data_IF_174405843959
#
_entry.id   IF_174405843959
#
_cell.length_a   1.000
_cell.length_b   1.000
_cell.length_c   1.000
_cell.angle_alpha   90.00
_cell.angle_beta   90.00
_cell.angle_gamma   90.00
#
_symmetry.space_group_name_H-M   'P 1'
#
loop_
_entity.id
_entity.type
_entity.pdbx_description
1 polymer ?
#
# COMPACT_ATOMS: atom_id res chain seq x y z
N UNK A 1 -30.46 2.36 11.48
CA UNK A 1 -30.16 2.21 10.12
C UNK A 1 -28.82 2.49 9.57
N UNK A 2 -28.23 0.97 9.40
CA UNK A 2 -26.93 1.11 8.30
C UNK A 2 -26.92 2.15 6.89
N UNK A 3 -26.47 3.25 7.25
CA UNK A 3 -26.00 4.05 5.98
C UNK A 3 -25.06 3.38 5.19
N UNK A 4 -25.15 2.52 4.00
CA UNK A 4 -24.03 2.18 3.19
C UNK A 4 -23.59 3.59 2.44
N UNK A 5 -22.70 4.00 2.58
CA UNK A 5 -21.94 5.50 1.88
C UNK A 5 -21.46 4.87 0.49
N UNK A 6 -22.56 5.86 -0.57
CA UNK A 6 -21.69 5.09 -1.87
C UNK A 6 -20.22 5.10 -2.14
N UNK A 7 -19.35 4.11 -2.80
CA UNK A 7 -17.98 4.21 -2.95
C UNK A 7 -17.68 5.20 -3.46
N UNK A 8 -16.62 5.82 -2.95
CA UNK A 8 -16.08 6.86 -3.41
C UNK A 8 -15.54 6.45 -5.17
N UNK A 9 -15.91 7.31 -5.78
CA UNK A 9 -14.88 7.19 -7.32
C UNK A 9 -13.66 7.38 -7.13
N UNK A 10 -12.98 6.49 -7.28
CA UNK A 10 -11.55 6.52 -7.43
C UNK A 10 -11.10 7.37 -8.55
N UNK A 11 -10.99 7.79 -8.42
CA UNK A 11 -10.49 9.34 -9.99
C UNK A 11 -9.18 9.66 -9.81
N UNK A 12 -8.77 8.65 -9.89
CA UNK A 12 -6.94 8.49 -10.47
C UNK A 12 -7.05 7.72 -11.70
N UNK A 13 -7.98 8.21 -12.96
CA UNK A 13 -7.70 8.53 -14.22
C UNK A 13 -5.89 9.00 -14.13
N UNK A 14 -5.31 8.61 -15.07
CA UNK A 14 -3.41 8.74 -15.11
C UNK A 14 -3.91 10.42 -15.78
N UNK A 15 -2.62 11.09 -15.15
CA UNK A 15 -2.99 12.51 -15.73
C UNK A 15 -1.55 12.33 -16.69
N UNK A 16 -1.77 13.20 -17.63
CA UNK A 16 -0.96 13.51 -18.75
C UNK A 16 0.27 13.88 -18.81
N UNK A 17 1.27 12.94 -17.69
CA UNK A 17 2.29 12.85 -17.50
C UNK A 17 3.08 11.50 -17.82
N UNK A 18 1.62 10.59 -18.20
CA UNK A 18 1.98 8.96 -18.23
C UNK A 18 2.70 9.55 -19.61
N UNK A 19 2.04 10.10 -20.47
CA UNK A 19 3.12 9.75 -22.35
C UNK A 19 4.50 10.14 -22.52
N UNK A 20 5.53 10.76 -21.42
CA UNK A 20 6.58 11.50 -21.77
C UNK A 20 7.56 10.32 -21.10
N UNK A 21 6.96 8.93 -20.17
CA UNK A 21 8.00 8.07 -19.55
C UNK A 21 7.82 7.20 -20.79
N UNK A 22 7.24 7.15 -22.15
CA UNK A 22 7.04 5.87 -22.49
C UNK A 22 8.40 5.74 -23.48
N UNK A 23 9.64 6.90 -23.55
CA UNK A 23 10.09 6.89 -25.02
C UNK A 23 11.60 6.11 -24.92
N UNK A 24 12.16 5.37 -23.42
CA UNK A 24 12.91 5.40 -23.91
C UNK A 24 13.12 3.62 -22.62
N UNK A 25 12.19 2.99 -22.54
CA UNK A 25 12.38 1.50 -21.97
C UNK A 25 11.95 0.72 -23.44
N UNK A 26 13.15 -0.14 -23.34
CA UNK A 26 13.13 -0.98 -24.78
C UNK A 26 12.10 -1.90 -24.23
N UNK A 27 11.15 -2.16 -25.27
CA UNK A 27 9.77 -2.72 -25.18
C UNK A 27 10.79 -4.34 -25.49
N UNK A 28 9.85 -4.85 -23.62
CA UNK A 28 9.65 -6.11 -24.06
C UNK A 28 8.58 -6.57 -25.32
N UNK A 29 8.81 -7.79 -26.14
CA UNK A 29 7.60 -8.01 -26.66
C UNK A 29 6.60 -8.59 -26.46
N UNK A 30 6.00 -7.92 -25.31
CA UNK A 30 4.46 -8.61 -24.53
C UNK A 30 3.80 -9.16 -25.62
N UNK A 31 3.87 -8.90 -26.49
CA UNK A 31 2.48 -9.88 -27.30
C UNK A 31 2.52 -11.12 -27.56
N UNK A 32 3.51 -11.65 -27.69
CA UNK A 32 3.67 -13.27 -27.88
C UNK A 32 3.16 -13.72 -26.35
N UNK A 33 3.61 -13.28 -25.00
CA UNK A 33 3.24 -13.76 -23.94
C UNK A 33 1.84 -13.65 -22.93
N UNK A 34 1.23 -12.21 -23.86
CA UNK A 34 -0.37 -12.11 -23.62
C UNK A 34 -1.60 -12.92 -24.09
N UNK A 35 -0.91 -14.12 -25.23
CA UNK A 35 -1.49 -14.78 -25.69
C UNK A 35 -2.67 -16.28 -24.59
N UNK A 36 -2.03 -16.02 -23.84
CA UNK A 36 -2.47 -16.76 -22.73
C UNK A 36 -3.75 -15.80 -21.89
N UNK A 37 -4.45 -15.01 -22.27
CA UNK A 37 -5.74 -14.98 -21.63
C UNK A 37 -5.73 -14.07 -20.40
N UNK A 38 -5.64 -13.18 -19.90
CA UNK A 38 -6.29 -12.44 -18.75
C UNK A 38 -7.40 -11.81 -19.48
N UNK A 39 -8.65 -12.16 -19.36
CA UNK A 39 -10.18 -11.80 -20.04
C UNK A 39 -10.02 -10.45 -19.34
N UNK A 40 -9.65 -10.01 -17.93
CA UNK A 40 -9.46 -8.07 -17.48
C UNK A 40 -8.43 -7.35 -17.89
N UNK A 41 -7.60 -8.16 -17.82
CA UNK A 41 -6.19 -7.48 -18.44
C UNK A 41 -6.43 -7.18 -19.72
N UNK A 42 -6.57 -8.21 -20.88
CA UNK A 42 -7.27 -7.44 -22.06
C UNK A 42 -7.46 -5.97 -22.56
N UNK A 43 -8.13 -5.58 -21.81
CA UNK A 43 -8.59 -4.07 -21.98
C UNK A 43 -7.62 -3.32 -22.01
N UNK A 44 -6.31 -3.76 -21.04
CA UNK A 44 -4.97 -2.71 -20.47
C UNK A 44 -3.78 -3.18 -20.94
N UNK A 45 -4.05 -3.90 -22.33
CA UNK A 45 -2.82 -5.26 -22.65
C UNK A 45 -1.44 -3.85 -22.75
N UNK A 46 -1.88 -2.55 -22.85
CA UNK A 46 -0.87 -1.90 -23.50
C UNK A 46 -0.31 -1.05 -21.98
N UNK A 47 -0.91 -0.85 -21.14
CA UNK A 47 -0.81 0.23 -20.12
C UNK A 47 -0.09 -0.73 -18.75
N UNK A 48 0.84 -0.10 -18.06
CA UNK A 48 1.57 -0.52 -16.95
C UNK A 48 1.25 0.79 -16.11
N UNK A 49 1.10 0.32 -14.80
CA UNK A 49 0.31 1.51 -13.50
C UNK A 49 1.92 1.47 -12.95
N UNK A 50 1.50 2.49 -12.33
CA UNK A 50 2.32 3.18 -10.91
C UNK A 50 2.61 1.83 -9.95
N UNK A 51 3.56 1.36 -9.36
CA UNK A 51 4.16 0.39 -8.12
C UNK A 51 2.94 0.72 -7.34
N UNK A 52 2.53 1.46 -6.97
CA UNK A 52 1.39 1.64 -5.58
C UNK A 52 0.02 2.00 -6.00
N UNK A 53 -0.63 1.88 -7.77
CA UNK A 53 -1.85 1.88 -7.91
C UNK A 53 -2.26 0.47 -7.52
N UNK A 54 -3.53 0.52 -7.45
CA UNK A 54 -4.98 -0.56 -7.64
C UNK A 54 -5.19 -1.16 -9.34
N UNK A 55 -4.79 -1.90 -8.73
CA UNK A 55 -5.66 -2.56 -10.52
C UNK A 55 -6.02 -4.26 -9.78
N UNK A 56 -7.53 -3.73 -9.57
CA UNK A 56 -8.48 -5.02 -9.06
C UNK A 56 -8.58 -5.89 -9.81
N UNK A 57 -8.16 -7.10 -9.47
CA UNK A 57 -8.16 -8.37 -10.89
C UNK A 57 -8.90 -9.58 -9.80
N UNK A 58 -9.42 -10.51 -11.13
CA UNK A 58 -10.30 -11.43 -10.59
C UNK A 58 -9.21 -12.53 -10.02
N UNK A 59 -10.33 -13.16 -9.12
CA UNK A 59 -9.05 -14.48 -8.45
C UNK A 59 -8.76 -15.05 -9.77
N UNK A 60 -9.07 -15.68 -10.82
CA UNK A 60 -8.62 -16.65 -11.94
C UNK A 60 -7.86 -15.69 -12.44
N UNK A 61 -7.47 -14.15 -12.61
CA UNK A 61 -6.62 -13.44 -13.13
C UNK A 61 -5.29 -13.34 -12.43
N UNK A 62 -5.66 -13.20 -10.88
CA UNK A 62 -4.33 -13.76 -10.34
C UNK A 62 -3.71 -14.87 -9.68
N UNK A 63 -4.74 -15.98 -9.65
CA UNK A 63 -4.02 -16.99 -10.11
C UNK A 63 -3.09 -17.27 -11.63
N UNK A 64 -3.90 -16.45 -12.74
CA UNK A 64 -3.25 -16.89 -13.95
C UNK A 64 -1.48 -16.00 -13.52
N UNK A 65 -2.02 -14.59 -12.97
CA UNK A 65 -0.36 -14.10 -13.00
C UNK A 65 0.72 -14.73 -12.12
N UNK A 66 0.10 -15.37 -10.92
CA UNK A 66 1.21 -16.03 -10.08
C UNK A 66 1.77 -17.72 -10.56
N UNK A 67 0.77 -18.05 -11.43
CA UNK A 67 1.58 -19.18 -12.48
C UNK A 67 2.50 -18.40 -13.44
N UNK A 68 2.33 -17.44 -13.78
CA UNK A 68 3.23 -16.93 -14.94
C UNK A 68 4.31 -16.55 -14.12
N UNK A 69 4.76 -15.94 -13.06
CA UNK A 69 5.60 -14.89 -11.88
C UNK A 69 6.18 -16.25 -12.13
N UNK A 70 5.84 -17.79 -11.27
CA UNK A 70 6.35 -19.12 -10.81
C UNK A 70 7.09 -19.43 -11.66
N UNK A 71 6.96 -19.18 -13.26
CA UNK A 71 7.65 -20.03 -14.70
C UNK A 71 8.99 -19.27 -14.90
N UNK A 72 8.82 -17.52 -14.71
CA UNK A 72 10.12 -16.38 -14.57
C UNK A 72 10.84 -16.30 -13.66
N UNK A 73 10.47 -16.89 -11.72
CA UNK A 73 11.39 -17.42 -11.07
C UNK A 73 11.87 -18.86 -11.16
N UNK A 74 11.45 -19.50 -11.95
CA UNK A 74 12.03 -20.36 -12.23
C UNK A 74 13.74 -20.58 -12.99
N UNK A 75 13.16 -19.77 -13.87
CA UNK A 75 14.18 -18.73 -14.75
C UNK A 75 15.33 -18.07 -14.00
N UNK A 76 14.30 -17.37 -13.32
CA UNK A 76 15.64 -16.81 -12.54
C UNK A 76 16.78 -17.51 -11.52
N UNK A 77 16.02 -18.43 -11.19
CA UNK A 77 16.50 -19.93 -10.23
C UNK A 77 17.90 -20.17 -11.06
N UNK A 78 17.44 -20.49 -11.95
CA UNK A 78 18.70 -21.05 -13.24
C UNK A 78 19.35 -20.00 -13.35
N UNK A 79 19.77 -19.04 -13.59
CA UNK A 79 20.40 -18.01 -13.68
C UNK A 79 21.05 -17.76 -12.14
N UNK A 80 20.63 -17.91 -11.55
CA UNK A 80 21.79 -17.89 -10.23
C UNK A 80 22.15 -19.07 -10.13
N UNK A 81 21.69 -20.31 -10.85
CA UNK A 81 22.64 -21.97 -10.74
C UNK A 81 22.14 -22.34 -9.23
N UNK A 82 20.57 -22.16 -8.65
CA UNK A 82 19.96 -22.90 -8.03
C UNK A 82 19.56 -23.68 -8.22
N UNK A 83 19.59 -24.95 -7.70
CA UNK A 83 18.95 -26.86 -8.04
C UNK A 83 17.52 -26.30 -7.47
N UNK A 84 16.52 -26.69 -8.83
CA UNK A 84 15.60 -27.49 -8.23
C UNK A 84 15.37 -28.68 -8.02
N UNK A 85 16.39 -29.67 -8.00
CA UNK A 85 16.30 -30.64 -7.47
C UNK A 85 16.43 -30.90 -6.13
N UNK A 86 16.82 -29.66 -5.32
CA UNK A 86 17.43 -29.35 -4.31
C UNK A 86 15.93 -29.38 -3.14
N UNK A 87 16.01 -29.86 -2.09
CA UNK A 87 14.49 -30.04 -1.23
C UNK A 87 14.73 -28.90 -0.49
N UNK A 88 15.37 -27.88 -0.53
CA UNK A 88 15.01 -26.80 0.30
C UNK A 88 14.83 -25.90 -0.30
N UNK A 89 15.66 -26.07 -1.98
CA UNK A 89 15.00 -24.66 -3.29
C UNK A 89 13.73 -25.03 -3.90
N UNK A 90 13.27 -26.11 -4.30
CA UNK A 90 12.32 -26.96 -4.97
C UNK A 90 10.95 -26.35 -5.45
N UNK A 91 10.47 -25.77 -4.00
CA UNK A 91 9.25 -24.83 -4.30
C UNK A 91 9.59 -23.23 -4.16
N UNK A 92 10.77 -23.07 -4.37
CA UNK A 92 11.09 -21.61 -3.85
C UNK A 92 10.72 -20.74 -4.85
N UNK A 93 10.55 -21.05 -6.13
CA UNK A 93 9.87 -20.28 -7.20
C UNK A 93 7.99 -20.22 -7.33
N UNK A 94 7.60 -21.36 -6.73
CA UNK A 94 5.68 -20.71 -6.09
C UNK A 94 5.28 -20.21 -5.36
N UNK A 95 6.63 -20.43 -4.16
CA UNK A 95 6.40 -19.94 -2.87
C UNK A 95 6.68 -18.23 -2.87
N UNK A 96 7.55 -18.13 -3.72
CA UNK A 96 7.79 -16.12 -3.76
C UNK A 96 6.52 -16.10 -4.81
N UNK A 97 6.17 -16.61 -6.00
CA UNK A 97 5.13 -16.37 -6.61
C UNK A 97 4.17 -15.65 -6.15
N UNK A 98 3.53 -17.19 -4.75
CA UNK A 98 2.33 -16.66 -4.17
C UNK A 98 2.48 -15.63 -3.39
N UNK A 99 3.97 -15.33 -2.46
CA UNK A 99 3.98 -14.38 -1.93
C UNK A 99 4.09 -12.93 -2.38
N UNK A 100 4.51 -12.84 -3.61
CA UNK A 100 3.79 -11.39 -4.32
C UNK A 100 2.66 -11.01 -4.45
N UNK A 101 1.77 -11.90 -5.39
CA UNK A 101 0.53 -11.95 -5.44
C UNK A 101 -0.53 -11.72 -4.50
N UNK A 102 -0.40 -12.74 -3.40
CA UNK A 102 -1.43 -13.12 -2.05
C UNK A 102 -0.84 -12.36 -0.95
N UNK A 103 0.30 -12.09 -0.90
CA UNK A 103 0.59 -11.49 0.30
C UNK A 103 1.53 -10.12 0.56
N UNK A 104 2.38 -9.83 -0.06
CA UNK A 104 2.87 -8.81 0.00
C UNK A 104 2.54 -7.73 -0.90
N UNK A 105 2.06 -7.86 -1.85
CA UNK A 105 0.97 -6.91 -3.26
C UNK A 105 -0.70 -7.17 -3.22
N UNK A 106 -1.04 -8.03 -1.71
CA UNK A 106 -2.56 -7.40 -2.38
C UNK A 106 -3.24 -6.53 -2.20
N UNK A 107 -2.88 -5.52 -1.31
CA UNK A 107 -3.64 -4.14 -1.61
C UNK A 107 -3.57 -3.85 -3.14
N UNK A 108 -2.75 -4.04 -4.09
CA UNK A 108 -2.57 -3.52 -5.86
C UNK A 108 -3.87 -4.33 -6.28
N UNK A 109 -3.76 -5.92 -5.91
CA UNK A 109 -4.79 -6.55 -6.63
C UNK A 109 -6.14 -6.46 -6.45
N UNK A 110 -6.56 -5.91 -5.16
CA UNK A 110 -7.60 -6.48 -4.82
C UNK A 110 -8.86 -5.17 -4.63
N UNK A 111 -9.87 -5.14 -4.11
CA UNK A 111 -10.90 -4.23 -3.93
C UNK A 111 -10.08 -3.43 -2.76
N UNK A 112 -10.91 -2.27 -2.65
CA UNK A 112 -10.42 -1.75 -1.07
C UNK A 112 -11.32 -1.93 -0.04
N UNK A 113 -11.40 -1.90 1.24
CA UNK A 113 -11.54 -2.95 2.44
C UNK A 113 -13.46 -2.33 2.54
N UNK A 114 -14.27 -2.98 2.71
CA UNK A 114 -15.62 -2.35 3.35
C UNK A 114 -15.05 -1.25 4.58
N UNK A 115 -15.75 0.13 4.05
CA UNK A 115 -15.51 0.60 5.32
C UNK A 115 -17.04 1.10 5.93
N UNK A 116 -17.12 0.72 7.14
CA UNK A 116 -17.99 1.08 8.31
C UNK A 116 -17.90 2.39 8.85
N UNK A 117 -18.97 3.40 8.69
CA UNK A 117 -18.70 4.84 9.50
C UNK A 117 -20.12 4.76 10.41
N UNK A 118 -19.89 5.20 11.21
CA UNK A 118 -21.00 5.86 12.25
C UNK A 118 -20.93 7.68 12.26
N UNK A 119 -22.52 7.24 12.84
CA UNK A 119 -23.12 9.04 12.67
C UNK A 119 -22.27 9.63 14.14
N UNK A 120 -21.72 10.75 13.79
CA UNK A 120 -20.79 11.53 14.99
C UNK A 120 -22.39 12.09 16.04
N UNK A 121 -23.37 11.06 16.39
CA UNK A 121 -24.13 11.62 17.05
C UNK A 121 -24.32 12.16 18.73
N UNK A 122 -22.68 12.16 18.82
CA UNK A 122 -22.56 13.11 20.00
C UNK A 122 -21.97 13.85 20.02
N UNK A 123 -21.72 14.62 18.67
CA UNK A 123 -21.25 15.33 18.37
C UNK A 123 -20.02 15.60 18.79
N UNK A 124 -18.70 14.54 18.80
CA UNK A 124 -17.51 14.08 19.51
C UNK A 124 -16.43 15.23 18.63
N UNK A 125 -15.76 16.22 18.99
CA UNK A 125 -15.14 17.33 18.67
C UNK A 125 -13.17 17.24 19.12
N UNK A 126 -13.48 16.44 19.98
CA UNK A 126 -12.18 15.95 20.06
C UNK A 126 -11.10 15.10 19.63
N UNK A 127 -9.62 15.01 19.71
CA UNK A 127 -8.94 14.69 19.03
C UNK A 127 -9.15 12.63 18.95
N UNK A 128 -9.06 11.94 17.99
CA UNK A 128 -9.70 10.26 18.23
C UNK A 128 -8.18 9.94 17.80
N UNK A 129 -7.29 9.03 18.60
CA UNK A 129 -6.16 8.70 17.72
C UNK A 129 -6.05 6.95 17.70
N UNK A 130 -5.30 6.41 16.65
CA UNK A 130 -5.15 4.82 16.68
C UNK A 130 -3.78 5.08 16.42
N UNK A 131 -3.12 4.47 17.31
CA UNK A 131 -1.51 4.35 17.10
C UNK A 131 -1.43 2.16 17.36
N UNK A 132 0.29 2.17 16.74
CA UNK A 132 0.31 0.95 17.11
C UNK A 132 -0.07 0.11 15.39
N UNK A 133 -0.69 0.81 14.78
CA UNK A 133 -1.27 -0.52 13.64
C UNK A 133 -0.19 -0.50 12.93
N UNK A 134 0.08 -1.91 12.32
CA UNK A 134 0.91 -2.54 11.41
C UNK A 134 0.95 -1.88 10.60
N UNK A 135 2.43 -1.60 9.94
CA UNK A 135 3.24 -1.62 8.24
C UNK A 135 3.75 -2.44 7.78
N UNK A 136 3.23 -3.02 6.45
CA UNK A 136 4.41 -4.00 6.17
C UNK A 136 3.87 -3.86 4.43
N UNK A 137 5.10 -3.12 4.33
CA UNK A 137 4.93 -2.77 2.62
C UNK A 137 6.54 -2.87 2.22
N UNK A 138 6.39 -2.74 0.38
CA UNK A 138 7.41 -3.25 -0.18
C UNK A 138 8.15 -2.04 -0.88
N UNK A 139 9.19 -1.39 -0.65
CA UNK A 139 10.14 -0.57 -1.72
C UNK A 139 9.82 -0.53 -3.13
N UNK A 140 8.96 0.42 -3.85
CA UNK A 140 9.13 0.16 -4.73
C UNK A 140 10.80 -0.10 -5.66
N UNK A 141 11.57 0.63 -5.16
CA UNK A 141 12.95 0.47 -5.88
C UNK A 141 13.55 -0.75 -6.21
N UNK A 142 13.28 -1.80 -4.77
CA UNK A 142 14.27 -2.78 -4.79
C UNK A 142 13.38 -3.97 -4.31
N UNK A 143 12.20 -4.05 -4.02
CA UNK A 143 11.13 -4.55 -3.62
C UNK A 143 11.61 -5.55 -2.17
N UNK A 144 12.62 -4.64 -1.32
CA UNK A 144 12.64 -5.29 -0.05
C UNK A 144 11.65 -4.56 0.59
N UNK A 145 11.75 -5.26 2.47
CA UNK A 145 10.14 -4.61 3.16
C UNK A 145 10.24 -3.42 3.68
N UNK A 146 9.63 -2.76 3.69
CA UNK A 146 8.87 -1.53 4.91
C UNK A 146 8.65 -2.26 5.87
N UNK A 147 9.07 -1.66 7.08
CA UNK A 147 8.47 -2.59 8.01
C UNK A 147 8.22 -1.52 9.53
N UNK A 148 6.90 -1.31 9.98
CA UNK A 148 6.84 -0.44 11.04
C UNK A 148 5.80 0.01 11.40
N UNK A 149 5.29 1.14 12.04
CA UNK A 149 4.14 1.13 12.50
C UNK A 149 3.26 2.62 11.70
N UNK A 150 2.11 2.58 12.13
CA UNK A 150 1.18 3.85 11.72
C UNK A 150 0.52 4.28 12.85
N UNK A 151 0.69 5.85 12.94
CA UNK A 151 -0.57 6.07 13.94
C UNK A 151 -1.30 7.06 13.30
N UNK A 152 -2.68 7.15 13.18
CA UNK A 152 -3.56 8.17 13.02
C UNK A 152 -4.28 8.74 13.93
N UNK A 153 -4.68 10.18 13.81
CA UNK A 153 -5.31 11.09 14.64
C UNK A 153 -5.99 11.87 13.68
N UNK A 154 -7.77 11.79 14.57
CA UNK A 154 -8.30 12.90 13.18
C UNK A 154 -9.01 13.51 14.70
N UNK A 155 -10.33 14.47 14.43
CA UNK A 155 -11.34 15.42 14.42
C UNK A 155 -12.21 14.78 13.97
N UNK A 156 -13.54 14.16 14.43
CA UNK A 156 -14.42 14.05 13.22
C UNK A 156 -15.33 15.21 13.12
N UNK A 157 -16.19 14.92 12.09
CA UNK A 157 -16.93 15.71 11.52
C UNK A 157 -18.72 14.89 11.61
N UNK A 158 -18.80 14.33 10.64
CA UNK A 158 -20.40 14.47 10.77
C UNK A 158 -20.58 12.42 11.32
N UNK A 159 -19.09 12.02 10.70
CA UNK A 159 -18.99 10.49 10.70
C UNK A 159 -17.75 10.22 11.59
N UNK A 160 -17.91 9.38 12.54
CA UNK A 160 -16.61 8.17 13.19
C UNK A 160 -16.38 7.11 12.51
N UNK A 161 -15.28 6.78 12.26
CA UNK A 161 -14.85 5.13 12.11
C UNK A 161 -15.12 4.28 13.08
N UNK A 162 -15.58 2.75 12.86
CA UNK A 162 -15.58 1.76 13.35
C UNK A 162 -14.03 1.16 13.80
N UNK A 163 -13.48 0.96 15.08
CA UNK A 163 -12.04 0.69 15.29
C UNK A 163 -11.45 -0.18 14.51
N UNK A 164 -11.36 -0.91 13.93
CA UNK A 164 -10.71 -1.84 12.93
C UNK A 164 -10.88 -1.42 11.31
N UNK A 165 -11.69 -0.07 11.62
CA UNK A 165 -11.34 0.35 9.87
C UNK A 165 -10.04 0.89 9.50
N UNK A 166 -9.35 1.40 10.24
CA UNK A 166 -8.31 2.21 10.19
C UNK A 166 -7.25 1.33 9.94
N UNK A 167 -6.81 0.37 10.74
CA UNK A 167 -6.16 -1.01 10.22
C UNK A 167 -5.89 -1.58 8.95
N UNK A 168 -7.43 -1.52 8.85
CA UNK A 168 -7.61 -2.08 7.24
C UNK A 168 -7.42 -1.27 6.47
N UNK A 169 -7.54 0.00 6.27
CA UNK A 169 -7.35 0.99 5.43
C UNK A 169 -5.53 0.83 5.34
N UNK A 170 -4.56 1.14 6.34
CA UNK A 170 -2.93 1.12 6.27
C UNK A 170 -2.67 -0.61 6.09
N UNK A 171 -3.62 -1.74 6.18
CA UNK A 171 -3.21 -2.89 5.77
C UNK A 171 -3.08 -2.69 3.97
N UNK A 172 -4.12 -2.13 3.40
CA UNK A 172 -4.45 -2.31 2.18
C UNK A 172 -3.86 -1.50 1.58
N UNK A 173 -3.31 -0.05 1.96
CA UNK A 173 -2.26 0.83 0.92
C UNK A 173 -0.87 0.18 1.15
N UNK A 174 -0.62 -0.64 2.42
CA UNK A 174 0.59 -1.04 2.85
C UNK A 174 0.89 -1.72 1.34
N UNK A 175 0.05 -2.71 1.46
CA UNK A 175 0.39 -4.16 0.36
C UNK A 175 0.32 -3.88 -1.20
N UNK A 176 1.68 -2.73 -1.49
CA UNK A 176 2.00 -2.60 -3.38
C UNK A 176 3.46 -2.31 -2.87
N UNK A 177 3.95 -1.80 -3.86
CA UNK A 177 5.01 -1.36 -3.86
C UNK A 177 5.33 0.12 -3.99
N UNK A 178 5.66 0.82 -3.05
CA UNK A 178 5.55 2.62 -2.96
C UNK A 178 6.74 2.69 -2.17
N UNK A 179 7.02 3.98 -1.96
CA UNK A 179 7.78 4.77 -0.89
C UNK A 179 7.20 5.54 0.28
N UNK A 180 7.50 5.46 1.42
CA UNK A 180 6.78 6.09 2.64
C UNK A 180 5.93 7.06 2.79
N UNK A 181 6.74 8.15 1.72
CA UNK A 181 5.70 9.13 1.69
C UNK A 181 4.93 9.34 1.13
N UNK A 182 4.20 8.44 -0.25
CA UNK A 182 3.30 8.40 -1.06
C UNK A 182 2.23 7.39 -0.08
N UNK A 183 2.59 6.69 0.75
CA UNK A 183 1.86 5.96 1.38
C UNK A 183 1.01 6.55 2.70
N UNK A 184 1.50 7.67 2.86
CA UNK A 184 1.19 8.38 4.32
C UNK A 184 0.05 9.29 3.75
N UNK A 185 0.60 9.89 1.96
CA UNK A 185 -0.73 11.31 1.47
C UNK A 185 -1.71 9.82 1.42
N UNK A 186 -1.44 8.65 0.42
CA UNK A 186 -3.09 7.90 -0.05
C UNK A 186 -3.82 7.76 0.90
N UNK A 187 -2.97 7.00 2.31
CA UNK A 187 -4.08 6.87 3.54
C UNK A 187 -4.71 8.29 3.95
N UNK A 188 -4.12 9.13 4.04
CA UNK A 188 -4.91 10.50 4.44
C UNK A 188 -6.05 10.92 3.26
N UNK A 189 -5.68 10.56 1.88
CA UNK A 189 -6.42 10.67 1.24
C UNK A 189 -7.89 10.23 1.20
N UNK A 190 -7.41 8.69 0.97
CA UNK A 190 -8.85 7.96 1.51
C UNK A 190 -9.80 8.24 2.74
N UNK A 191 -9.23 8.57 3.99
CA UNK A 191 -9.84 8.75 4.82
C UNK A 191 -10.58 9.95 5.11
N UNK A 192 -9.99 11.08 4.77
CA UNK A 192 -10.21 12.44 4.20
C UNK A 192 -11.93 12.52 3.32
N UNK A 193 -11.79 11.83 1.96
CA UNK A 193 -12.58 11.26 0.97
C UNK A 193 -13.84 10.38 1.90
N UNK A 194 -13.35 9.43 2.67
CA UNK A 194 -14.38 8.98 3.55
C UNK A 194 -15.72 9.34 4.68
N UNK A 195 -14.52 10.55 5.54
CA UNK A 195 -15.23 10.76 6.71
C UNK A 195 -15.35 12.33 6.52
N UNK A 196 -14.37 12.97 5.99
CA UNK A 196 -14.31 14.42 5.93
C UNK A 196 -14.23 15.19 7.13
N UNK A 197 -12.98 14.79 7.91
CA UNK A 197 -12.71 15.08 9.07
C UNK A 197 -12.16 16.86 9.51
N UNK A 198 -12.76 16.95 10.33
CA UNK A 198 -11.89 18.48 10.78
C UNK A 198 -10.44 18.89 10.98
N UNK A 199 -9.76 17.74 11.13
CA UNK A 199 -8.60 17.28 11.51
C UNK A 199 -7.89 16.13 10.99
N UNK A 200 -7.04 15.70 10.75
CA UNK A 200 -6.26 14.50 10.17
C UNK A 200 -4.84 14.39 10.59
N UNK A 201 -4.31 13.47 11.03
CA UNK A 201 -2.82 12.95 11.15
C UNK A 201 -2.57 11.84 10.80
N UNK A 202 -1.72 11.82 9.97
CA UNK A 202 -1.06 10.18 9.54
C UNK A 202 0.67 10.31 9.73
N UNK A 203 0.92 9.52 10.32
CA UNK A 203 2.92 8.98 11.04
C UNK A 203 2.70 7.94 11.03
N UNK A 204 3.80 7.50 10.34
CA UNK A 204 4.27 6.07 9.87
C UNK A 204 6.15 6.42 9.92
N UNK A 205 5.75 5.65 11.37
CA UNK A 205 7.64 5.33 11.27
C UNK A 205 7.94 3.79 10.92
N UNK A 206 8.76 3.79 10.09
CA UNK A 206 9.33 2.44 9.58
C UNK A 206 10.56 2.46 9.33
N UNK A 207 11.02 0.85 9.13
CA UNK A 207 12.50 0.21 8.90
C UNK A 207 12.22 0.05 7.62
N UNK A 208 13.58 0.05 6.76
CA UNK A 208 13.54 -0.03 5.26
C UNK A 208 14.98 -0.95 5.00
N UNK A 209 14.27 -2.00 4.67
CA UNK A 209 15.48 -3.22 4.60
C UNK A 209 16.30 -2.97 3.25
N UNK A 210 15.61 -1.99 2.14
CA UNK A 210 16.57 -1.64 1.24
C UNK A 210 17.67 -0.90 1.99
N UNK A 211 18.09 -0.45 2.77
CA UNK A 211 19.19 0.49 3.52
C UNK A 211 19.72 -0.69 4.07
N UNK A 212 18.86 -1.36 5.07
CA UNK A 212 19.54 -1.88 5.72
C UNK A 212 20.15 -3.32 5.75
N UNK A 213 19.56 -4.42 4.45
CA UNK A 213 20.24 -5.77 4.46
C UNK A 213 21.11 -5.62 3.24
N UNK A 214 21.20 -4.70 2.48
CA UNK A 214 22.52 -4.21 1.53
C UNK A 214 22.62 -2.24 1.27
N UNK A 215 22.98 -1.95 0.13
CA UNK A 215 23.52 -1.01 0.14
C UNK A 215 24.21 -0.51 0.98
N UNK A 216 23.64 0.84 1.68
CA UNK A 216 24.57 1.91 2.74
C UNK A 216 24.71 0.86 4.10
N UNK A 217 23.96 -0.23 4.09
CA UNK A 217 24.02 -0.74 5.71
C UNK A 217 23.86 -0.45 6.91
N UNK A 218 22.57 0.42 6.85
CA UNK A 218 22.06 1.30 7.71
C UNK A 218 21.84 0.25 9.27
N UNK A 219 22.23 1.08 10.63
CA UNK A 219 21.86 0.46 11.95
C UNK A 219 20.45 -0.43 11.92
N UNK A 220 20.13 -0.93 11.43
CA UNK A 220 19.03 -1.64 11.97
C UNK A 220 18.13 -1.66 13.27
N UNK A 221 18.85 -1.28 14.63
CA UNK A 221 18.39 -0.80 15.65
C UNK A 221 17.86 0.80 15.80
N UNK A 222 18.76 1.61 14.73
CA UNK A 222 18.14 3.14 14.93
C UNK A 222 18.10 3.70 13.49
N UNK A 223 17.93 2.57 12.48
CA UNK A 223 17.44 3.34 11.65
C UNK A 223 16.38 3.60 11.35
N UNK A 224 15.46 4.75 11.72
CA UNK A 224 13.97 4.67 11.45
C UNK A 224 14.01 5.81 10.27
N UNK A 225 12.63 5.68 9.36
CA UNK A 225 12.05 6.69 8.78
C UNK A 225 10.99 6.99 9.40
N UNK A 226 10.86 8.64 9.44
CA UNK A 226 9.98 9.21 10.03
C UNK A 226 9.05 10.02 8.87
N UNK A 227 7.67 9.78 8.65
CA UNK A 227 6.88 10.37 7.36
C UNK A 227 5.53 11.17 8.20
N UNK A 228 5.35 12.20 7.99
CA UNK A 228 4.05 12.91 8.67
C UNK A 228 3.20 13.42 7.49
N UNK A 229 1.59 13.14 7.78
CA UNK A 229 0.99 13.82 6.88
C UNK A 229 -0.01 14.87 7.79
N UNK A 230 0.03 16.05 7.66
CA UNK A 230 -0.92 16.55 8.65
C UNK A 230 -2.05 17.25 7.60
N UNK A 231 -3.53 17.63 7.90
CA UNK A 231 -4.77 18.27 7.00
C UNK A 231 -5.63 19.00 7.82
N UNK A 232 -5.87 20.34 7.48
CA UNK A 232 -7.00 20.62 8.52
C UNK A 232 -6.72 21.48 9.85
N UNK A 233 -7.13 21.17 10.96
CA UNK A 233 -7.13 22.31 11.99
C UNK A 233 -5.61 21.54 12.97
N UNK A 234 -5.47 19.81 12.47
CA UNK A 234 -3.91 19.72 12.82
C UNK A 234 -2.72 20.38 11.86
N UNK A 235 -2.82 20.98 11.06
CA UNK A 235 -1.93 21.46 10.04
C UNK A 235 -1.81 23.11 10.33
N UNK A 236 -3.25 23.25 11.27
CA UNK A 236 -3.86 25.33 11.05
C UNK A 236 -3.03 25.19 12.57
N UNK A 237 -2.64 24.58 13.61
CA UNK A 237 -2.91 24.81 14.61
C UNK A 237 -1.74 24.11 15.64
N UNK A 238 -0.95 24.98 15.47
CA UNK A 238 0.19 24.47 16.20
C UNK A 238 0.43 23.69 17.59
N UNK A 239 -0.94 23.98 18.24
CA UNK A 239 -0.83 23.38 19.91
C UNK A 239 -1.58 21.83 19.55
N UNK A 240 -2.32 21.69 18.55
CA UNK A 240 -3.05 20.67 18.76
C UNK A 240 -1.88 19.63 17.75
N UNK A 241 -1.15 19.55 16.72
CA UNK A 241 -0.61 19.50 15.74
C UNK A 241 0.76 18.58 17.29
N UNK A 242 1.68 19.32 18.35
CA UNK A 242 1.95 19.06 19.36
C UNK A 242 1.13 18.18 20.41
N UNK A 243 -0.07 18.09 20.71
CA UNK A 243 -0.35 17.64 21.70
C UNK A 243 -0.46 15.89 20.86
N UNK A 244 -1.15 15.93 19.53
CA UNK A 244 -1.02 15.03 18.79
C UNK A 244 0.44 14.10 18.60
N UNK A 245 1.43 14.94 18.11
CA UNK A 245 2.42 13.79 18.56
C UNK A 245 3.41 13.56 19.91
N UNK A 246 2.60 14.22 20.63
CA UNK A 246 3.02 13.74 22.25
C UNK A 246 2.23 12.85 22.36
N UNK A 247 1.14 12.61 21.90
CA UNK A 247 -0.22 11.30 22.81
C UNK A 247 1.00 9.94 21.60
N UNK A 248 1.12 10.25 20.36
CA UNK A 248 1.58 9.24 19.98
C UNK A 248 2.80 8.50 20.18
N UNK A 249 4.02 9.47 20.70
CA UNK A 249 4.90 9.34 21.18
C UNK A 249 5.02 8.22 22.80
N UNK A 250 3.77 8.52 23.62
CA UNK A 250 3.64 8.29 24.75
C UNK A 250 3.19 6.75 24.59
N UNK A 251 4.15 5.58 25.18
CA UNK A 251 3.87 4.32 25.21
C UNK A 251 2.78 3.93 26.24
#
# INVERSE_FOLDING_TARGET
MNTSVKKPKSKHLATNNDELIMENNPMINIEEELADGFPTLNRFKEILFDANSNIELSENDRKIMQRRLEKKFVEVMEILRISRNDPNSQDTARRISKMFVNELMWGRFNAPPQITVFPNRKKVDELIISKGITVMSLCSHHWQPISGECAIGYIPGEYVFGLSKLSRIVDWFSRRGQIQEELGEQIADFIEETIHPRALGVVIKAKHYCMIARGVKSNETNSLMVTSVMRGLLLDEFNLSNEFLKLIEQN
#
